data_IF_640325218934
#
_entry.id   IF_640325218934
#
_cell.length_a   1.000
_cell.length_b   1.000
_cell.length_c   1.000
_cell.angle_alpha   90.00
_cell.angle_beta   90.00
_cell.angle_gamma   90.00
#
_symmetry.space_group_name_H-M   'P 1'
#
loop_
_entity.id
_entity.type
_entity.pdbx_description
1 polymer ?
#
# COMPACT_ATOMS: atom_id res chain seq x y z
N UNK A 1 4.44 11.86 -16.38
CA UNK A 1 4.20 10.68 -15.71
C UNK A 1 3.71 10.72 -14.13
N UNK A 2 2.93 9.85 -13.43
CA UNK A 2 2.37 9.73 -12.80
C UNK A 2 2.97 8.74 -11.76
N UNK A 3 3.32 8.85 -10.43
CA UNK A 3 4.20 8.27 -9.44
C UNK A 3 2.64 7.77 -8.63
N UNK A 4 2.10 6.33 -8.43
CA UNK A 4 1.32 5.58 -7.55
C UNK A 4 1.49 5.29 -6.31
N UNK A 5 1.15 5.32 -5.23
CA UNK A 5 0.92 4.59 -3.96
C UNK A 5 0.02 3.64 -3.23
N UNK A 6 0.28 2.61 -3.62
CA UNK A 6 -0.44 1.81 -3.36
C UNK A 6 -1.28 1.54 -1.75
N UNK A 7 -2.31 2.28 -1.05
CA UNK A 7 -2.72 1.89 -0.15
C UNK A 7 -3.19 -0.01 0.25
N UNK A 8 -3.10 0.21 1.48
CA UNK A 8 -4.02 -1.43 1.91
C UNK A 8 -5.08 -1.68 1.32
N UNK A 9 -5.96 -0.64 1.37
CA UNK A 9 -7.18 -1.12 1.01
C UNK A 9 -7.50 -1.34 -0.42
N UNK A 10 -6.14 -1.30 -1.48
CA UNK A 10 -6.84 -0.90 -2.61
C UNK A 10 -5.66 -2.38 -2.74
N UNK A 11 -4.24 -2.77 -2.18
CA UNK A 11 -3.78 -4.21 -2.26
C UNK A 11 -4.55 -5.00 -2.00
N UNK A 12 -5.11 -5.10 -1.00
CA UNK A 12 -6.04 -6.46 -0.32
C UNK A 12 -7.13 -6.67 -1.40
N UNK A 13 -7.44 -5.65 -2.32
CA UNK A 13 -8.62 -5.84 -3.15
C UNK A 13 -8.21 -6.75 -4.20
N UNK A 14 -6.67 -6.53 -4.67
CA UNK A 14 -6.04 -6.76 -5.44
C UNK A 14 -5.73 -8.11 -5.51
N UNK A 15 -5.12 -8.88 -4.29
CA UNK A 15 -4.78 -9.98 -3.77
C UNK A 15 -6.09 -10.92 -3.33
N UNK A 16 -7.38 -10.18 -3.19
CA UNK A 16 -8.58 -10.95 -3.56
C UNK A 16 -8.52 -11.89 -1.85
N UNK A 17 -8.19 -10.61 -0.80
CA UNK A 17 -8.54 -10.92 0.50
C UNK A 17 -9.78 -11.04 1.11
N UNK A 18 -10.37 -13.06 1.61
CA UNK A 18 -12.02 -12.55 1.74
C UNK A 18 -12.38 -11.46 3.13
N UNK A 19 -13.65 -10.81 2.78
CA UNK A 19 -14.43 -9.80 2.95
C UNK A 19 -14.03 -8.40 2.83
N UNK A 20 -12.91 -8.63 1.80
CA UNK A 20 -12.36 -7.09 1.24
C UNK A 20 -12.06 -7.83 0.16
N UNK A 21 -13.08 -7.96 -0.61
CA UNK A 21 -12.38 -8.72 -2.29
C UNK A 21 -13.56 -7.56 -3.22
N UNK A 22 -14.70 -6.97 -2.48
CA UNK A 22 -15.77 -6.65 -3.31
C UNK A 22 -15.56 -5.75 -4.54
N UNK A 23 -14.69 -5.19 -4.62
CA UNK A 23 -13.87 -4.21 -5.60
C UNK A 23 -12.76 -4.77 -6.34
N UNK A 24 -13.07 -6.35 -6.52
CA UNK A 24 -11.27 -6.95 -6.63
C UNK A 24 -11.26 -6.87 -8.38
N UNK A 25 -12.55 -6.78 -8.91
CA UNK A 25 -12.58 -6.74 -10.35
C UNK A 25 -12.18 -4.93 -11.05
N UNK A 26 -12.71 -4.28 -10.40
CA UNK A 26 -12.55 -3.12 -10.66
C UNK A 26 -11.06 -2.29 -10.34
N UNK A 27 -10.11 -2.97 -9.97
CA UNK A 27 -9.24 -2.56 -8.66
C UNK A 27 -8.30 -3.32 -10.31
N UNK A 28 -8.25 -4.20 -10.64
CA UNK A 28 -7.64 -5.32 -11.36
C UNK A 28 -7.86 -4.44 -12.90
N UNK A 29 -8.73 -3.98 -13.49
CA UNK A 29 -9.20 -3.00 -14.30
C UNK A 29 -8.28 -1.88 -14.37
N UNK A 30 -8.15 -1.35 -13.07
CA UNK A 30 -7.66 0.25 -12.64
C UNK A 30 -6.19 -0.03 -13.28
N UNK A 31 -5.41 -0.72 -12.57
CA UNK A 31 -4.41 -1.79 -12.51
C UNK A 31 -3.67 -1.76 -13.59
N UNK A 32 -4.52 -2.30 -14.78
CA UNK A 32 -3.69 -2.68 -16.39
C UNK A 32 -3.81 -1.56 -16.65
N UNK A 33 -4.73 -0.41 -16.71
CA UNK A 33 -5.12 1.03 -17.07
C UNK A 33 -3.64 1.65 -16.93
N UNK A 34 -3.39 1.93 -14.92
CA UNK A 34 -1.96 2.59 -14.69
C UNK A 34 -0.92 1.80 -15.64
N UNK A 35 -0.71 0.68 -15.73
CA UNK A 35 0.42 -0.23 -16.34
C UNK A 35 0.51 0.28 -17.39
N UNK A 36 -0.50 0.40 -18.42
CA UNK A 36 -0.50 0.58 -19.72
C UNK A 36 -0.20 2.10 -20.08
N UNK A 37 -0.92 3.18 -19.08
CA UNK A 37 0.02 4.65 -19.14
C UNK A 37 1.20 4.96 -18.69
N UNK A 38 1.51 3.95 -18.19
CA UNK A 38 3.09 3.63 -17.95
C UNK A 38 3.57 4.87 -16.27
N UNK A 39 2.25 4.22 -15.63
CA UNK A 39 2.81 4.95 -14.32
C UNK A 39 3.92 4.02 -13.63
N UNK A 40 4.35 4.80 -12.39
CA UNK A 40 4.84 4.15 -11.58
C UNK A 40 4.16 3.60 -10.59
N UNK A 41 4.16 2.29 -10.25
CA UNK A 41 3.49 1.92 -8.81
C UNK A 41 4.46 1.76 -7.15
N UNK A 42 3.91 2.37 -6.65
CA UNK A 42 4.81 1.95 -5.19
C UNK A 42 4.44 1.45 -4.13
N UNK A 43 5.19 0.59 -3.57
CA UNK A 43 4.09 -0.42 -2.60
C UNK A 43 4.90 0.07 -1.30
N UNK A 44 3.99 0.76 -0.64
CA UNK A 44 4.85 1.31 0.66
C UNK A 44 4.76 -0.34 2.05
N UNK A 45 5.79 0.14 2.89
CA UNK A 45 5.99 -1.03 3.91
C UNK A 45 4.91 -1.18 4.76
N UNK A 46 4.54 -0.13 5.37
CA UNK A 46 2.68 -0.30 5.89
C UNK A 46 1.80 -1.02 4.92
N UNK A 47 1.44 -0.57 3.75
CA UNK A 47 0.52 -1.38 3.12
C UNK A 47 1.19 -3.15 2.82
N UNK A 48 2.41 -3.07 2.90
CA UNK A 48 2.58 -4.71 2.94
C UNK A 48 1.91 -5.55 4.69
N UNK A 49 2.67 -4.78 6.08
CA UNK A 49 2.57 -5.09 7.23
C UNK A 49 0.80 -5.24 7.46
N UNK A 50 -0.06 -4.33 6.81
CA UNK A 50 -1.06 -4.24 7.18
C UNK A 50 -1.90 -5.33 6.40
N UNK A 51 -1.66 -5.64 4.84
CA UNK A 51 -2.52 -6.56 4.05
C UNK A 51 -1.83 -7.70 5.02
N UNK A 52 -0.59 -8.15 5.22
CA UNK A 52 -0.43 -9.34 6.30
C UNK A 52 -1.03 -9.61 7.55
N UNK A 53 -1.63 -8.48 8.10
CA UNK A 53 -2.34 -8.24 9.38
C UNK A 53 -4.01 -9.13 8.55
N UNK A 54 -4.20 -8.13 7.84
CA UNK A 54 -5.70 -8.68 7.27
C UNK A 54 -5.81 -9.68 6.58
N UNK A 55 -4.75 -10.43 5.95
CA UNK A 55 -4.93 -11.82 5.64
C UNK A 55 -5.08 -12.80 6.96
N UNK A 56 -4.67 -12.74 8.08
CA UNK A 56 -4.19 -13.03 9.26
C UNK A 56 -5.87 -13.28 9.71
N UNK A 57 -6.56 -12.37 9.95
CA UNK A 57 -7.84 -11.92 10.45
C UNK A 57 -9.14 -12.15 9.38
N UNK A 58 -9.12 -12.65 8.20
CA UNK A 58 -9.96 -13.30 7.51
C UNK A 58 -9.79 -14.43 6.86
N UNK A 59 -11.53 -15.70 6.65
CA UNK A 59 -11.31 -16.21 6.17
C UNK A 59 -10.85 -17.55 7.23
N UNK A 60 -11.36 -18.80 6.47
CA UNK A 60 -10.75 -19.88 7.54
C UNK A 60 -9.01 -20.05 6.92
N UNK A 61 -8.56 -21.05 7.96
CA UNK A 61 -7.18 -21.29 7.50
C UNK A 61 -6.57 -21.75 6.91
N UNK A 62 -7.72 -22.19 5.81
CA UNK A 62 -7.04 -23.04 4.64
C UNK A 62 -7.21 -21.52 3.35
N UNK A 63 -8.10 -21.16 3.30
CA UNK A 63 -8.52 -19.57 2.50
C UNK A 63 -7.14 -18.63 2.97
N UNK A 64 -6.98 -18.36 4.10
CA UNK A 64 -5.96 -17.17 4.91
C UNK A 64 -4.44 -17.87 4.45
N UNK A 65 -4.31 -19.41 4.55
CA UNK A 65 -2.88 -19.71 4.00
C UNK A 65 -3.04 -19.81 2.02
N UNK A 66 -3.55 -20.01 1.39
CA UNK A 66 -3.65 -19.72 0.26
C UNK A 66 -3.86 -18.36 0.04
N UNK A 67 -4.23 -17.32 0.52
CA UNK A 67 -4.21 -15.81 -0.16
C UNK A 67 -2.54 -15.49 0.56
N UNK A 68 -2.17 -15.81 1.86
CA UNK A 68 -0.40 -15.75 2.54
C UNK A 68 0.02 -16.19 1.08
N UNK A 69 0.10 -17.49 0.21
CA UNK A 69 1.23 -18.23 -0.50
C UNK A 69 1.28 -17.15 -1.76
N UNK A 70 0.16 -16.22 -2.00
CA UNK A 70 -0.38 -15.18 -2.91
C UNK A 70 0.13 -13.94 -2.91
N UNK A 71 0.23 -13.35 -1.69
CA UNK A 71 0.96 -12.28 -1.05
C UNK A 71 2.25 -12.41 -1.11
N UNK A 72 2.51 -13.52 -0.28
CA UNK A 72 4.28 -13.86 -0.58
C UNK A 72 5.01 -13.20 -2.14
N UNK A 73 4.47 -14.23 -2.83
CA UNK A 73 5.08 -14.47 -4.08
C UNK A 73 4.78 -13.14 -4.61
N UNK A 74 3.73 -12.06 -4.40
CA UNK A 74 3.91 -11.11 -5.13
C UNK A 74 4.79 -10.40 -4.54
N UNK A 75 4.79 -10.40 -3.16
CA UNK A 75 5.80 -9.74 -2.43
C UNK A 75 7.51 -9.42 -3.09
N UNK A 76 7.71 -10.60 -2.91
CA UNK A 76 8.98 -11.13 -3.34
C UNK A 76 9.24 -10.87 -4.42
N UNK A 77 8.20 -10.79 -5.90
CA UNK A 77 8.36 -10.29 -6.95
C UNK A 77 8.36 -8.98 -7.35
N UNK A 78 8.08 -7.83 -6.41
CA UNK A 78 8.45 -6.73 -5.97
C UNK A 78 9.85 -6.48 -5.47
N UNK A 79 10.27 -7.31 -4.20
CA UNK A 79 11.15 -6.48 -4.30
C UNK A 79 12.70 -7.41 -5.03
N UNK A 80 12.26 -8.53 -6.06
CA UNK A 80 13.30 -8.94 -6.55
C UNK A 80 13.42 -7.97 -8.20
N UNK A 81 12.47 -7.13 -7.92
CA UNK A 81 12.45 -6.03 -9.16
C UNK A 81 12.05 -6.50 -10.17
N UNK A 82 10.37 -7.97 -10.10
CA UNK A 82 10.62 -8.42 -11.37
C UNK A 82 8.73 -8.10 -11.16
N UNK A 83 8.39 -7.20 -11.12
CA UNK A 83 6.52 -7.03 -10.60
C UNK A 83 6.64 -5.59 -11.14
N UNK A 84 5.15 -5.06 -11.22
CA UNK A 84 5.45 -3.96 -11.76
C UNK A 84 5.32 -2.84 -10.44
N UNK A 85 5.04 -3.23 -8.95
CA UNK A 85 5.39 -2.49 -7.62
C UNK A 85 6.75 -2.82 -7.22
N UNK A 86 6.86 -1.44 -7.23
CA UNK A 86 8.34 -1.31 -6.33
C UNK A 86 8.12 -0.86 -4.69
N UNK A 87 8.82 -1.83 -3.75
CA UNK A 87 8.77 -1.30 -2.92
C UNK A 87 9.41 -0.53 -2.36
N UNK A 88 8.67 0.71 -1.45
CA UNK A 88 9.22 1.88 -1.10
C UNK A 88 10.62 1.33 -0.02
N UNK A 89 11.70 2.03 0.28
CA UNK A 89 12.32 1.53 1.44
C UNK A 89 12.13 1.87 2.62
N UNK A 90 12.28 1.22 3.72
CA UNK A 90 12.34 1.25 5.00
C UNK A 90 12.51 2.43 5.68
N UNK A 91 11.66 3.15 6.70
CA UNK A 91 12.13 4.78 7.43
C UNK A 91 13.33 4.17 7.95
N UNK A 92 14.44 5.95 7.81
CA UNK A 92 15.09 6.25 8.85
C UNK A 92 14.29 6.26 10.40
N UNK A 93 15.31 5.50 11.24
CA UNK A 93 15.11 5.98 12.83
C UNK A 93 14.47 7.57 12.50
N UNK A 94 15.35 8.41 12.41
CA UNK A 94 14.84 10.07 12.31
C UNK A 94 13.12 10.01 11.56
N UNK A 95 13.26 9.58 10.87
CA UNK A 95 11.66 9.39 9.89
C UNK A 95 10.61 8.86 11.17
N UNK A 96 11.08 7.56 11.67
CA UNK A 96 10.01 7.04 12.81
C UNK A 96 9.71 7.86 13.47
N UNK A 97 11.01 8.89 14.29
CA UNK A 97 10.66 9.73 15.49
C UNK A 97 9.65 10.70 15.34
N UNK A 98 10.06 11.09 13.60
CA UNK A 98 9.26 12.32 13.45
C UNK A 98 7.51 12.08 13.55
N UNK A 99 7.35 10.90 13.14
CA UNK A 99 6.51 10.11 12.95
C UNK A 99 5.55 9.87 14.14
N UNK A 100 6.10 9.37 15.20
CA UNK A 100 5.89 9.23 16.57
C UNK A 100 5.88 10.47 17.02
N UNK A 101 5.63 11.63 17.15
CA UNK A 101 5.56 13.08 17.26
C UNK A 101 4.13 13.44 16.62
N UNK A 102 3.99 13.24 15.33
CA UNK A 102 2.71 13.51 14.94
C UNK A 102 1.83 12.62 15.50
N UNK A 103 2.11 11.51 15.50
CA UNK A 103 0.66 10.49 15.94
C UNK A 103 -0.48 10.98 17.14
N UNK A 104 0.15 11.15 17.96
CA UNK A 104 -1.01 11.67 18.88
C UNK A 104 -2.49 12.84 18.34
N UNK A 105 -1.61 13.77 17.66
CA UNK A 105 -2.75 14.18 16.74
C UNK A 105 -3.78 13.60 15.55
N UNK A 106 -2.84 12.58 15.21
CA UNK A 106 -3.20 11.52 13.92
C UNK A 106 -4.28 10.92 14.43
N UNK A 107 -4.33 10.04 15.81
CA UNK A 107 -4.73 9.44 16.78
C UNK A 107 -6.14 9.99 16.99
N UNK A 108 -5.91 11.44 17.44
CA UNK A 108 -6.92 11.85 18.34
C UNK A 108 -8.22 12.22 17.05
N UNK A 109 -7.84 11.93 15.88
CA UNK A 109 -8.56 12.30 14.73
C UNK A 109 -9.19 10.56 14.48
N UNK A 110 -9.06 9.45 14.78
CA UNK A 110 -8.97 8.36 14.49
C UNK A 110 -8.50 7.87 13.37
N UNK A 111 -7.26 8.10 13.18
CA UNK A 111 -6.03 7.65 11.94
C UNK A 111 -5.49 6.82 12.62
N UNK A 112 -5.07 5.77 12.21
CA UNK A 112 -3.83 4.43 12.49
C UNK A 112 -2.46 5.55 11.93
N UNK A 113 -1.75 4.90 12.64
CA UNK A 113 0.63 5.07 12.32
C UNK A 113 0.57 4.63 11.29
N UNK A 114 -0.04 3.40 10.09
CA UNK A 114 0.26 3.13 8.81
C UNK A 114 -0.24 3.87 7.63
N UNK A 115 -1.29 4.69 8.05
CA UNK A 115 -2.33 5.84 7.51
C UNK A 115 -1.06 6.91 7.39
N UNK A 116 -0.48 7.69 8.47
CA UNK A 116 0.63 8.49 8.95
C UNK A 116 1.82 7.81 8.21
N UNK A 117 2.26 6.77 7.67
CA UNK A 117 3.44 6.34 7.59
C UNK A 117 2.84 6.65 5.68
N UNK A 118 1.95 6.36 5.58
CA UNK A 118 1.51 6.49 3.52
C UNK A 118 1.95 8.16 3.51
N UNK A 119 1.42 8.77 4.22
CA UNK A 119 1.16 10.02 3.55
C UNK A 119 2.88 10.60 4.30
N UNK A 120 3.40 10.36 4.98
CA UNK A 120 5.39 10.53 4.72
C UNK A 120 5.53 10.03 3.70
N UNK A 121 5.27 9.15 2.94
CA UNK A 121 6.00 8.28 1.97
C UNK A 121 5.67 9.10 0.89
N UNK A 122 4.74 9.59 0.92
CA UNK A 122 3.87 10.19 -0.35
C UNK A 122 4.60 11.78 -0.43
N UNK A 123 4.35 12.47 0.75
CA UNK A 123 5.27 13.93 1.27
C UNK A 123 6.64 13.61 0.72
N UNK A 124 7.34 12.82 0.53
CA UNK A 124 8.95 12.34 0.20
C UNK A 124 8.87 11.88 -0.95
N UNK A 125 7.99 11.42 -1.72
CA UNK A 125 8.25 10.97 -3.27
C UNK A 125 7.80 12.46 -3.77
N UNK A 126 6.99 13.22 -3.32
CA UNK A 126 6.93 14.60 -4.22
C UNK A 126 8.19 15.56 -3.84
N UNK A 127 8.74 15.30 -3.19
CA UNK A 127 9.88 16.23 -2.38
C UNK A 127 10.90 15.89 -3.84
N UNK A 128 11.25 14.73 -3.95
CA UNK A 128 11.84 13.85 -4.75
C UNK A 128 11.56 13.99 -6.13
N UNK A 129 10.12 14.14 -6.50
CA UNK A 129 9.90 13.99 -7.88
C UNK A 129 9.09 15.45 -8.50
N UNK A 130 9.47 16.65 -7.83
CA UNK A 130 8.73 17.94 -8.13
C UNK A 130 7.93 17.98 -9.84
N UNK A 131 8.55 17.34 -10.55
CA UNK A 131 7.91 17.02 -12.02
C UNK A 131 6.75 16.49 -12.29
N UNK A 132 6.40 15.37 -11.32
CA UNK A 132 5.67 14.40 -11.74
C UNK A 132 4.52 14.62 -10.60
N UNK A 133 3.55 13.94 -10.91
CA UNK A 133 2.15 14.06 -10.31
C UNK A 133 1.95 12.80 -9.29
N UNK A 134 2.32 13.11 -8.02
CA UNK A 134 2.10 11.56 -7.06
C UNK A 134 1.17 11.57 -6.46
N UNK A 135 0.58 10.68 -6.07
CA UNK A 135 -1.03 10.39 -5.26
C UNK A 135 -0.86 9.17 -4.81
N UNK A 136 -1.86 9.04 -4.24
CA UNK A 136 -2.10 8.07 -3.14
C UNK A 136 -3.40 7.29 -3.75
N UNK A 137 -3.30 5.81 -3.83
CA UNK A 137 -4.51 5.09 -4.47
C UNK A 137 -5.23 4.48 -3.50
N UNK A 138 -5.90 4.71 -3.07
CA UNK A 138 -6.91 4.36 -1.61
C UNK A 138 -8.52 4.38 -2.32
N UNK A 139 -8.97 3.23 -1.69
CA UNK A 139 -10.55 3.28 -1.23
C UNK A 139 -10.92 3.72 -0.11
N UNK A 140 -10.31 4.04 1.04
CA UNK A 140 -10.26 5.07 2.40
C UNK A 140 -10.82 6.31 2.26
N UNK A 141 -11.38 6.78 2.26
CA UNK A 141 -11.62 8.17 2.47
C UNK A 141 -10.80 9.44 3.47
N UNK A 142 -9.89 8.69 4.31
CA UNK A 142 -9.03 9.42 5.26
C UNK A 142 -7.97 9.87 4.55
N UNK A 143 -7.23 9.10 3.29
CA UNK A 143 -6.34 9.38 2.62
C UNK A 143 -6.76 10.29 1.03
#
# INVERSE_FOLDING_TARGET
MSICLLDTSVFVEFLNVPNMNAQHAAIHNELKQKIQDGEFLFLPMATILETGNHIAQNGDGKQRRKVADVFVEQVQLALDGKSPFTPIAFPTQDAMREWLAAFPDVAMRGQGLGDLSIVHDWERMCAQHPAHRVYIWSLDHHL
#
